data_IF_523465656176
#
_entry.id   IF_523465656176
#
_cell.length_a   1.000
_cell.length_b   1.000
_cell.length_c   1.000
_cell.angle_alpha   90.00
_cell.angle_beta   90.00
_cell.angle_gamma   90.00
#
_symmetry.space_group_name_H-M   'P 1'
#
loop_
_entity.id
_entity.type
_entity.pdbx_description
1 polymer ?
#
# COMPACT_ATOMS: atom_id res chain seq x y z
N UNK A 1 -14.23 -4.19 -17.70
CA UNK A 1 -12.92 -4.67 -16.95
C UNK A 1 -13.34 -6.08 -17.42
N UNK A 2 -12.57 -6.56 -17.43
CA UNK A 2 -11.83 -8.05 -17.97
C UNK A 2 -11.42 -8.54 -17.24
N UNK A 3 -11.99 -9.93 -16.64
CA UNK A 3 -11.98 -10.81 -14.91
C UNK A 3 -11.08 -11.79 -15.94
N UNK A 4 -9.68 -12.23 -15.48
CA UNK A 4 -9.61 -14.40 -16.25
C UNK A 4 -9.59 -14.95 -14.98
N UNK A 5 -9.41 -16.25 -15.23
CA UNK A 5 -9.56 -17.11 -13.78
C UNK A 5 -8.36 -17.85 -14.38
N UNK A 6 -7.13 -17.81 -13.63
CA UNK A 6 -6.05 -18.66 -13.54
C UNK A 6 -5.79 -19.29 -12.13
N UNK A 7 -5.90 -21.01 -12.73
CA UNK A 7 -5.46 -21.43 -10.94
C UNK A 7 -6.61 -21.40 -9.74
N UNK A 8 -8.13 -20.62 -10.40
CA UNK A 8 -8.99 -20.75 -9.36
C UNK A 8 -9.23 -19.24 -8.57
N UNK A 9 -8.43 -18.43 -9.29
CA UNK A 9 -8.11 -17.03 -8.45
C UNK A 9 -8.70 -15.82 -9.86
N UNK A 10 -9.68 -14.81 -9.31
CA UNK A 10 -10.02 -13.69 -10.53
C UNK A 10 -9.19 -12.65 -10.53
N UNK A 11 -8.34 -12.81 -11.22
CA UNK A 11 -7.58 -11.48 -11.65
C UNK A 11 -8.10 -10.61 -12.38
N UNK A 12 -7.98 -9.20 -11.67
CA UNK A 12 -8.04 -8.04 -12.61
C UNK A 12 -6.84 -7.40 -13.59
N UNK A 13 -6.77 -7.01 -14.96
CA UNK A 13 -5.37 -6.70 -15.58
C UNK A 13 -5.07 -5.50 -14.83
N UNK A 14 -3.52 -5.69 -14.33
CA UNK A 14 -2.86 -4.70 -14.29
C UNK A 14 -1.99 -4.77 -12.96
N UNK A 15 -2.51 -5.99 -11.97
CA UNK A 15 -1.56 -5.41 -10.34
C UNK A 15 -1.54 -7.09 -9.54
N UNK A 16 -0.08 -7.12 -9.64
CA UNK A 16 -0.46 -8.59 -9.10
C UNK A 16 -0.68 -8.54 -7.17
N UNK A 17 -1.54 -9.23 -6.96
CA UNK A 17 -2.25 -9.64 -5.66
C UNK A 17 -0.80 -9.42 -4.78
N UNK A 18 -1.26 -9.14 -3.46
CA UNK A 18 0.34 -9.14 -2.44
C UNK A 18 0.41 -10.84 -1.79
N UNK A 19 -0.04 -11.76 -2.42
CA UNK A 19 -0.22 -13.28 -2.17
C UNK A 19 0.50 -13.97 -3.32
N UNK A 20 0.35 -12.97 -4.69
CA UNK A 20 0.67 -13.48 -5.67
C UNK A 20 2.06 -14.04 -5.71
N UNK A 21 2.81 -15.05 -6.24
CA UNK A 21 4.42 -15.47 -6.30
C UNK A 21 4.25 -14.77 -7.70
N UNK A 22 5.56 -14.45 -7.99
CA UNK A 22 6.43 -14.05 -8.99
C UNK A 22 6.29 -15.51 -9.89
N UNK A 23 6.81 -15.67 -11.13
CA UNK A 23 7.30 -16.68 -12.27
C UNK A 23 8.45 -17.74 -11.18
N UNK A 24 8.75 -17.27 -10.27
CA UNK A 24 10.03 -17.82 -9.31
C UNK A 24 9.77 -18.24 -7.90
N UNK A 25 8.19 -17.77 -7.72
CA UNK A 25 7.50 -18.43 -6.29
C UNK A 25 7.95 -17.45 -5.37
N UNK A 26 8.54 -16.37 -5.37
CA UNK A 26 8.79 -15.58 -4.28
C UNK A 26 7.60 -14.35 -4.54
N UNK A 27 7.55 -13.97 -2.75
CA UNK A 27 6.68 -12.58 -3.06
C UNK A 27 7.22 -11.94 -3.08
N UNK A 28 6.16 -11.21 -3.65
CA UNK A 28 6.15 -9.36 -4.42
C UNK A 28 6.69 -8.73 -3.35
N UNK A 29 7.69 -7.80 -3.55
CA UNK A 29 7.89 -7.07 -2.66
C UNK A 29 7.46 -5.69 -2.61
N UNK A 30 7.20 -4.88 -2.13
CA UNK A 30 6.72 -3.37 -1.72
C UNK A 30 7.69 -2.68 -3.10
N UNK A 31 7.13 -1.70 -3.55
CA UNK A 31 7.80 -1.53 -5.31
C UNK A 31 8.32 0.11 -4.82
N UNK A 32 7.50 0.40 -4.08
CA UNK A 32 7.83 1.69 -4.03
C UNK A 32 8.46 2.57 -2.49
N UNK A 33 7.95 1.97 -1.27
CA UNK A 33 8.39 2.44 -0.28
C UNK A 33 9.31 0.87 0.37
N UNK A 34 10.40 1.49 0.98
CA UNK A 34 10.93 0.64 1.39
C UNK A 34 11.37 0.33 3.11
N UNK A 35 11.62 -1.12 3.40
CA UNK A 35 11.75 -1.62 4.80
C UNK A 35 11.97 -0.67 5.52
N UNK A 36 13.38 0.56 5.61
CA UNK A 36 13.84 1.10 6.49
C UNK A 36 12.98 2.53 6.55
N UNK A 37 12.19 2.89 5.45
CA UNK A 37 11.25 3.88 5.67
C UNK A 37 10.18 3.73 6.62
N UNK A 38 9.47 2.78 6.57
CA UNK A 38 8.59 2.15 7.56
C UNK A 38 8.81 2.00 8.81
N UNK A 39 10.18 1.02 9.12
CA UNK A 39 10.71 1.24 10.52
C UNK A 39 10.72 2.51 10.90
N UNK A 40 11.72 3.63 10.29
CA UNK A 40 11.64 4.66 10.64
C UNK A 40 10.29 5.92 11.29
N UNK A 41 9.34 5.17 10.41
CA UNK A 41 8.21 5.69 10.63
C UNK A 41 7.25 4.90 11.95
N UNK A 42 7.52 4.00 12.07
CA UNK A 42 7.32 2.90 13.73
C UNK A 42 7.88 3.34 14.35
N UNK A 43 9.11 3.84 14.52
CA UNK A 43 10.24 4.25 15.64
C UNK A 43 10.76 2.90 16.18
N UNK A 44 11.19 2.02 15.15
CA UNK A 44 11.31 0.88 15.58
C UNK A 44 12.40 0.48 15.06
N UNK A 45 13.74 -0.65 15.94
CA UNK A 45 14.92 -1.15 15.33
C UNK A 45 15.15 -2.62 15.04
N UNK A 46 14.34 -3.19 15.74
CA UNK A 46 14.16 -4.94 14.92
C UNK A 46 14.16 -5.41 13.84
N UNK A 47 14.11 -6.79 13.50
CA UNK A 47 14.16 -7.36 12.23
C UNK A 47 13.06 -8.11 12.01
N UNK A 48 12.59 -8.76 13.20
CA UNK A 48 11.24 -10.26 13.54
C UNK A 48 9.88 -9.31 12.49
N UNK A 49 9.51 -8.64 12.45
CA UNK A 49 8.50 -8.51 11.66
C UNK A 49 8.88 -8.00 10.06
N UNK A 50 10.25 -7.68 9.45
CA UNK A 50 10.60 -7.72 8.20
C UNK A 50 9.10 -7.91 7.32
N UNK A 51 8.87 -9.43 7.19
CA UNK A 51 8.40 -10.04 6.18
C UNK A 51 6.77 -9.10 6.15
N UNK A 52 5.79 -8.92 7.62
CA UNK A 52 5.45 -8.37 7.87
C UNK A 52 4.62 -7.07 7.90
N UNK A 53 6.02 -6.41 7.52
CA UNK A 53 5.77 -4.87 7.37
C UNK A 53 5.94 -4.73 5.46
N UNK A 54 6.35 -5.50 4.98
CA UNK A 54 6.64 -5.58 3.35
C UNK A 54 5.23 -6.00 3.44
N UNK A 55 4.59 -6.80 3.69
CA UNK A 55 3.09 -7.02 3.16
C UNK A 55 1.85 -6.26 3.42
N UNK A 56 2.21 -5.29 4.47
CA UNK A 56 1.45 -3.77 5.33
C UNK A 56 2.17 -3.16 4.30
N UNK A 57 2.90 -2.45 3.76
CA UNK A 57 3.64 -2.07 2.64
C UNK A 57 2.82 -2.05 1.09
N UNK A 58 3.17 -3.43 0.78
CA UNK A 58 1.69 -4.04 -0.71
C UNK A 58 0.55 -3.69 -0.49
N UNK A 59 -0.04 -4.02 1.14
CA UNK A 59 -1.46 -3.79 0.85
C UNK A 59 -1.48 -2.30 1.01
N UNK A 60 -0.59 -1.68 1.45
CA UNK A 60 -0.83 -0.10 1.66
C UNK A 60 -1.34 0.52 0.35
N UNK A 61 -0.30 0.55 -0.91
CA UNK A 61 0.14 0.46 -2.07
C UNK A 61 -0.94 0.17 -2.91
N UNK A 62 -1.59 -1.30 -2.86
CA UNK A 62 -2.70 -1.25 -3.87
C UNK A 62 -4.43 -0.65 -3.58
N UNK A 63 -3.95 0.28 -1.88
CA UNK A 63 -4.89 0.70 -1.12
C UNK A 63 -5.07 2.13 -1.86
N UNK A 64 -3.95 2.44 -2.43
CA UNK A 64 -3.36 3.99 -2.86
C UNK A 64 -3.64 4.07 -4.16
N UNK A 65 -3.72 2.84 -4.83
CA UNK A 65 -4.17 2.78 -6.34
C UNK A 65 -5.28 2.36 -6.53
N UNK A 66 -6.07 1.94 -5.70
CA UNK A 66 -7.88 1.76 -5.80
C UNK A 66 -8.70 3.12 -5.23
N UNK A 67 -7.59 3.68 -4.33
CA UNK A 67 -8.43 5.24 -4.04
C UNK A 67 -8.07 6.09 -4.90
N UNK A 68 -7.06 6.18 -5.54
CA UNK A 68 -6.75 7.50 -6.30
C UNK A 68 -7.56 6.48 -8.05
N UNK A 69 -7.85 5.57 -8.05
CA UNK A 69 -8.20 5.33 -9.46
C UNK A 69 -7.42 4.87 -10.33
N UNK A 70 -6.04 4.58 -10.03
CA UNK A 70 -5.10 4.80 -11.32
C UNK A 70 -4.21 3.78 -10.44
N UNK A 71 -3.29 3.38 -11.56
CA UNK A 71 -2.04 2.46 -11.41
C UNK A 71 -0.50 3.73 -10.80
N UNK A 72 -0.16 3.78 -9.43
CA UNK A 72 1.32 4.39 -9.09
C UNK A 72 1.96 4.23 -10.42
N UNK A 73 2.41 3.10 -11.25
CA UNK A 73 3.48 3.23 -12.24
C UNK A 73 3.24 4.40 -13.01
N UNK A 74 1.60 4.81 -13.21
CA UNK A 74 1.15 6.13 -14.29
C UNK A 74 1.78 7.64 -13.28
N UNK A 75 1.94 7.68 -12.45
CA UNK A 75 2.52 9.06 -11.34
C UNK A 75 3.87 8.91 -10.91
N UNK A 76 4.59 7.84 -11.19
CA UNK A 76 6.04 7.79 -10.70
C UNK A 76 7.18 9.14 -11.86
N UNK A 77 7.98 9.23 -11.50
CA UNK A 77 8.84 9.99 -11.94
C UNK A 77 10.54 9.14 -12.11
N UNK A 78 10.93 8.77 -12.73
CA UNK A 78 12.52 8.21 -13.07
C UNK A 78 12.26 6.84 -11.67
N UNK A 79 11.40 6.30 -11.64
CA UNK A 79 10.17 5.51 -10.56
C UNK A 79 10.45 5.58 -9.15
N UNK A 80 10.34 7.23 -8.74
CA UNK A 80 10.20 7.49 -8.08
C UNK A 80 8.80 8.28 -7.78
N UNK A 81 7.89 7.97 -6.83
CA UNK A 81 6.61 8.52 -6.24
C UNK A 81 6.70 9.81 -6.05
N UNK A 82 5.85 10.67 -6.30
CA UNK A 82 5.43 11.77 -5.60
C UNK A 82 5.42 11.52 -3.90
N UNK A 83 5.63 13.08 -3.23
CA UNK A 83 5.87 12.69 -2.09
C UNK A 83 4.60 12.20 -1.17
N UNK A 84 3.38 13.12 -1.63
CA UNK A 84 2.06 12.97 -1.20
C UNK A 84 2.03 11.41 -1.35
N UNK A 85 1.78 11.00 -2.01
CA UNK A 85 1.88 9.30 -2.71
C UNK A 85 2.19 8.16 -1.24
N UNK A 86 4.16 8.72 -1.68
CA UNK A 86 4.54 8.01 -1.23
C UNK A 86 4.13 7.89 0.61
N UNK A 87 4.29 8.98 1.10
CA UNK A 87 3.74 9.51 2.68
C UNK A 87 2.44 8.43 2.97
N UNK A 88 2.19 8.48 1.91
CA UNK A 88 0.13 8.34 1.86
C UNK A 88 -0.11 6.41 2.26
N UNK A 89 1.07 5.58 1.58
CA UNK A 89 1.66 4.43 2.21
C UNK A 89 2.16 4.05 2.97
N UNK A 90 2.98 5.13 3.40
CA UNK A 90 3.64 4.84 5.16
C UNK A 90 2.46 5.05 5.95
N UNK A 91 1.83 5.91 5.90
CA UNK A 91 0.92 6.47 7.55
C UNK A 91 -0.23 5.18 7.05
N UNK A 92 -0.64 4.61 5.69
CA UNK A 92 -1.52 3.36 5.69
C UNK A 92 -1.13 2.19 6.51
N UNK A 93 0.28 1.24 5.83
CA UNK A 93 0.96 0.53 6.32
C UNK A 93 1.20 0.50 7.85
N UNK A 94 1.74 1.66 8.36
CA UNK A 94 1.90 2.34 9.96
C UNK A 94 0.79 2.23 10.70
N UNK A 95 -0.18 2.58 10.29
CA UNK A 95 -1.57 2.34 10.66
C UNK A 95 -2.39 0.86 11.15
N UNK A 96 -2.25 0.20 9.95
CA UNK A 96 -2.76 -1.27 10.12
C UNK A 96 -1.46 -1.93 11.53
N UNK A 97 -0.31 -1.45 10.95
CA UNK A 97 0.71 -2.22 12.07
C UNK A 97 0.21 -2.00 13.47
N UNK A 98 -0.10 -1.02 13.64
CA UNK A 98 -0.50 -0.26 15.07
C UNK A 98 -2.04 -0.85 15.53
N UNK A 99 -2.44 -0.94 14.48
CA UNK A 99 -4.33 -1.42 14.93
C UNK A 99 -4.42 -3.04 13.94
N UNK A 100 -4.17 -4.20 14.39
CA UNK A 100 -4.08 -5.33 13.96
C UNK A 100 -5.29 -5.75 14.21
N UNK A 101 -6.09 -5.29 14.75
CA UNK A 101 -7.33 -5.60 14.51
C UNK A 101 -8.87 -5.09 14.26
N UNK A 102 -9.84 -4.93 13.99
CA UNK A 102 -10.83 -3.91 13.54
C UNK A 102 -11.73 -3.85 14.60
N UNK A 103 -10.59 -3.34 15.65
CA UNK A 103 -11.59 -2.93 17.35
C UNK A 103 -10.78 -1.58 17.15
N UNK A 104 -11.79 -0.40 17.53
CA UNK A 104 -11.69 0.86 18.37
C UNK A 104 -12.31 0.82 19.64
N UNK A 105 -11.72 0.97 20.46
CA UNK A 105 -12.30 1.08 22.03
C UNK A 105 -12.38 3.05 22.31
N UNK A 106 -12.52 3.89 21.35
CA UNK A 106 -13.36 4.98 21.06
C UNK A 106 -13.45 5.49 19.54
N UNK A 107 -14.38 6.33 19.47
CA UNK A 107 -14.71 6.46 17.96
C UNK A 107 -13.68 7.20 17.24
N UNK A 108 -13.24 7.05 16.18
CA UNK A 108 -11.91 7.18 15.15
C UNK A 108 -12.96 8.39 14.72
N UNK A 109 -12.14 9.68 14.88
CA UNK A 109 -12.18 10.78 13.82
C UNK A 109 -11.09 10.71 12.65
N UNK A 110 -11.53 11.79 11.58
CA UNK A 110 -10.49 11.92 10.50
C UNK A 110 -9.97 12.67 10.73
N UNK A 111 -8.29 12.45 11.00
CA UNK A 111 -7.30 13.87 11.06
C UNK A 111 -7.46 15.00 10.04
N UNK A 112 -7.55 15.99 9.90
CA UNK A 112 -7.31 16.86 8.56
C UNK A 112 -5.96 16.92 8.42
N UNK A 113 -6.04 17.35 6.67
CA UNK A 113 -4.62 17.14 6.38
C UNK A 113 -4.00 15.76 6.22
N UNK A 114 -4.20 14.69 6.40
CA UNK A 114 -3.82 13.73 6.39
C UNK A 114 -3.74 12.44 4.87
N UNK A 115 -3.99 11.52 5.57
CA UNK A 115 -3.90 10.49 4.04
C UNK A 115 -5.14 10.87 2.82
N UNK A 116 -6.38 11.42 3.01
CA UNK A 116 -7.34 11.71 2.88
C UNK A 116 -7.09 13.18 1.42
N UNK A 117 -6.50 13.71 2.52
CA UNK A 117 -6.22 15.39 1.83
C UNK A 117 -5.10 14.79 1.03
N UNK A 118 -3.67 14.49 1.45
CA UNK A 118 -2.60 13.74 0.36
C UNK A 118 -2.91 12.96 -1.02
N UNK A 119 -3.86 12.68 -0.54
CA UNK A 119 -4.27 11.56 -1.87
C UNK A 119 -5.31 12.65 -3.14
N UNK A 120 -6.46 13.41 -2.65
CA UNK A 120 -7.25 14.16 -3.44
C UNK A 120 -6.81 14.19 -5.06
N UNK A 121 -5.61 14.94 -5.14
CA UNK A 121 -5.15 16.13 -6.03
C UNK A 121 -4.73 15.02 -6.95
N UNK A 122 -4.90 12.91 -6.44
CA UNK A 122 -4.52 12.31 -7.93
C UNK A 122 -5.16 11.39 -8.14
N UNK A 123 -6.89 11.91 -7.21
CA UNK A 123 -8.15 10.93 -8.13
C UNK A 123 -8.23 11.56 -9.44
N UNK A 124 -8.16 10.36 -9.72
CA UNK A 124 -8.59 10.13 -11.27
C UNK A 124 -10.41 10.25 -11.32
N UNK A 125 -10.75 11.22 -11.61
CA UNK A 125 -12.37 11.15 -11.97
C UNK A 125 -13.04 10.28 -12.94
N UNK A 126 -13.52 10.06 -13.62
CA UNK A 126 -14.43 9.18 -14.72
C UNK A 126 -15.58 10.68 -15.23
#
# INVERSE_FOLDING_TARGET
>A
MLFFKVGGVLRVLGHPSPFEKDSEGKQVAPKYASLSLIKKQLNIDFSDDDAYLEALLMAAEQSVENYIQQPLQGLEKEGVLPSPLLFSILMIAAGLYSNREPVAYSAPHVVPYSVGFLLQPYIKYR
#
